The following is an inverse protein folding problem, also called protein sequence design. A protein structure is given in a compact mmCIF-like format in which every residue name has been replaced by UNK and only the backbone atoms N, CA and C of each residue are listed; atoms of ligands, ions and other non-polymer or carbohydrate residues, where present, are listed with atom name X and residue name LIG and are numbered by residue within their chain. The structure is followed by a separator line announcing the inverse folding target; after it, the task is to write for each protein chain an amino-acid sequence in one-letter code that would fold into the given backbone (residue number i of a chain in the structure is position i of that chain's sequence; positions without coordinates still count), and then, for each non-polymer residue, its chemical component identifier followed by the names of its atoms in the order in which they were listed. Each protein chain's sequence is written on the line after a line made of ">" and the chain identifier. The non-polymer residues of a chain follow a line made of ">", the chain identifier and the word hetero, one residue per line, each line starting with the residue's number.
data_IF_796044573047
#
_entry.id   IF_796044573047
#
_cell.length_a   1.000
_cell.length_b   1.000
_cell.length_c   1.000
_cell.angle_alpha   90.00
_cell.angle_beta   90.00
_cell.angle_gamma   90.00
#
_symmetry.space_group_name_H-M   'P 1'
#
loop_
_entity.id
_entity.type
_entity.pdbx_description
1 polymer ?
#
# COMPACT_ATOMS: atom_id res chain seq x y z
N UNK A 1 0.05 15.35 -2.68
CA UNK A 1 0.88 16.33 -2.96
C UNK A 1 0.92 16.71 -1.30
N UNK A 2 2.09 16.76 -1.38
CA UNK A 2 2.71 17.65 0.15
C UNK A 2 2.65 16.61 1.37
N UNK A 3 3.12 14.74 0.86
CA UNK A 3 3.67 14.28 1.95
C UNK A 3 4.91 14.50 2.87
N UNK A 4 5.12 14.24 3.46
CA UNK A 4 6.51 14.09 4.37
C UNK A 4 7.27 12.54 4.51
N UNK A 5 8.40 12.51 4.55
CA UNK A 5 8.54 10.95 4.38
C UNK A 5 9.85 10.89 5.61
N UNK A 6 9.52 10.59 6.92
CA UNK A 6 11.17 10.69 7.43
C UNK A 6 12.21 9.78 6.66
N UNK A 7 13.11 9.74 7.79
CA UNK A 7 14.39 9.34 7.16
C UNK A 7 14.82 7.88 7.79
N UNK A 8 15.67 6.55 6.74
CA UNK A 8 15.83 5.30 6.76
C UNK A 8 14.04 4.87 7.03
N UNK A 9 13.20 5.21 6.03
CA UNK A 9 11.79 4.41 5.84
C UNK A 9 12.15 4.55 4.25
N UNK A 10 11.64 2.61 3.99
CA UNK A 10 11.94 2.16 2.55
C UNK A 10 10.46 2.79 1.91
N UNK A 11 10.26 2.77 0.84
CA UNK A 11 9.21 2.97 0.48
C UNK A 11 9.19 2.22 -0.74
N UNK A 12 8.36 0.93 -1.33
CA UNK A 12 8.10 -0.28 -1.61
C UNK A 12 7.17 0.06 -3.26
N UNK A 13 7.94 -0.78 -4.03
CA UNK A 13 7.54 -0.71 -5.46
C UNK A 13 5.93 -0.76 -5.52
N UNK A 14 5.80 0.51 -6.47
CA UNK A 14 4.02 0.42 -6.21
C UNK A 14 3.86 0.95 -5.34
N UNK A 15 4.17 1.31 -4.21
CA UNK A 15 3.39 2.24 -3.24
C UNK A 15 2.89 3.61 -3.36
N UNK A 16 1.82 3.63 -2.60
CA UNK A 16 1.11 5.10 -3.14
C UNK A 16 1.20 5.61 -1.75
N UNK A 17 1.30 7.11 -1.51
CA UNK A 17 1.23 7.39 -0.35
C UNK A 17 0.19 8.72 -0.80
N UNK A 18 -0.85 8.72 0.39
CA UNK A 18 -2.15 9.85 0.28
C UNK A 18 -1.40 11.35 0.31
N UNK A 19 -2.19 12.27 0.29
CA UNK A 19 -1.29 13.72 -0.05
C UNK A 19 -1.67 14.11 1.77
N UNK A 20 -0.74 15.08 1.95
CA UNK A 20 -0.55 15.41 3.65
C UNK A 20 0.32 14.02 4.42
N UNK A 21 0.12 12.70 4.43
CA UNK A 21 0.75 11.72 4.84
C UNK A 21 2.14 12.39 5.28
N UNK A 22 2.08 11.68 6.76
CA UNK A 22 3.54 11.84 7.32
C UNK A 22 3.86 10.57 7.74
N UNK A 23 4.78 9.86 6.82
CA UNK A 23 5.34 8.51 6.17
C UNK A 23 6.43 7.98 7.76
N UNK A 24 5.94 8.03 8.75
CA UNK A 24 6.49 7.17 9.82
C UNK A 24 7.53 5.64 10.00
N UNK A 25 6.92 4.88 8.83
CA UNK A 25 7.47 3.49 9.13
C UNK A 25 7.26 3.07 7.47
N UNK A 26 8.33 2.26 7.06
CA UNK A 26 8.55 1.72 5.73
C UNK A 26 7.18 0.95 5.25
N UNK A 27 6.85 1.37 4.02
CA UNK A 27 5.88 0.90 3.47
C UNK A 27 6.14 -0.06 2.21
N UNK A 28 4.82 -0.88 2.39
CA UNK A 28 5.15 -2.55 1.07
C UNK A 28 4.80 -2.03 0.12
N UNK A 29 5.62 -3.40 -0.67
CA UNK A 29 5.12 -3.03 -2.21
C UNK A 29 3.58 -3.05 -2.42
N UNK A 30 2.82 -2.27 -3.02
CA UNK A 30 1.58 -2.15 -3.60
C UNK A 30 1.11 -1.06 -2.44
N UNK A 31 1.45 -1.27 -0.96
CA UNK A 31 1.05 -0.66 0.36
C UNK A 31 0.45 0.97 -0.09
N UNK A 32 -0.94 0.94 0.27
CA UNK A 32 -1.61 2.72 0.48
C UNK A 32 -1.59 2.92 1.44
N UNK A 33 -0.90 3.97 1.96
CA UNK A 33 -0.47 4.88 3.61
C UNK A 33 -1.38 6.01 3.68
N UNK A 34 -1.52 6.79 4.41
CA UNK A 34 -2.73 7.87 4.48
C UNK A 34 -2.62 8.22 6.12
N UNK A 35 -2.50 9.60 6.68
CA UNK A 35 -2.69 10.01 7.43
C UNK A 35 -1.59 10.91 8.30
N UNK A 36 -1.43 11.50 9.22
CA UNK A 36 -0.42 11.93 10.17
C UNK A 36 -0.67 11.13 11.86
N UNK A 37 0.24 10.22 11.91
CA UNK A 37 1.22 9.59 11.50
C UNK A 37 0.53 8.38 10.20
N UNK A 38 0.94 8.02 9.06
CA UNK A 38 0.56 7.48 8.47
C UNK A 38 0.44 5.89 8.77
N UNK A 39 -0.81 5.43 8.03
CA UNK A 39 -1.02 4.00 8.54
C UNK A 39 -1.43 3.48 6.96
N UNK A 40 -0.82 1.89 6.91
CA UNK A 40 -1.67 0.82 5.88
C UNK A 40 -3.03 0.94 6.03
N UNK A 41 -3.67 1.48 4.67
CA UNK A 41 -4.92 1.41 4.42
C UNK A 41 -5.21 0.78 3.21
N UNK A 42 -4.66 -0.30 3.02
CA UNK A 42 -4.77 -1.41 2.00
C UNK A 42 -4.17 -1.29 0.96
N UNK A 43 -4.18 -1.86 0.01
CA UNK A 43 -2.80 -2.29 -1.39
C UNK A 43 -3.76 -1.11 -2.58
N UNK A 44 -2.74 -0.90 -3.76
CA UNK A 44 -3.11 -0.65 -4.55
C UNK A 44 -2.24 -1.28 -6.13
N UNK A 45 -3.26 -1.17 -7.15
CA UNK A 45 -2.83 -1.86 -8.53
C UNK A 45 -1.49 -0.64 -8.91
N UNK A 46 -0.75 -1.28 -9.98
CA UNK A 46 -0.27 -0.79 -10.87
C UNK A 46 -0.33 0.41 -12.05
N UNK A 47 -2.19 0.51 -11.54
CA UNK A 47 -3.06 1.11 -12.48
C UNK A 47 -3.80 3.01 -11.49
N UNK A 48 -3.42 2.63 -10.32
CA UNK A 48 -3.75 3.46 -9.30
C UNK A 48 -4.84 3.03 -8.53
N UNK A 49 -5.58 2.14 -8.60
CA UNK A 49 -7.04 1.82 -8.18
C UNK A 49 -6.70 0.92 -7.09
N UNK A 50 -7.70 0.70 -6.27
CA UNK A 50 -7.91 0.07 -4.78
C UNK A 50 -7.26 -1.21 -5.48
N UNK A 51 -6.80 -2.20 -4.69
CA UNK A 51 -6.96 -4.05 -4.68
C UNK A 51 -7.98 -4.26 -3.72
N UNK A 52 -8.84 -5.17 -4.40
CA UNK A 52 -9.40 -5.74 -3.47
C UNK A 52 -9.24 -7.54 -3.28
N UNK A 53 -9.13 -7.64 -1.79
CA UNK A 53 -8.76 -8.97 -1.17
C UNK A 53 -10.07 -10.06 -1.66
N UNK A 54 -9.38 -11.14 -2.17
CA UNK A 54 -10.39 -12.70 -2.46
C UNK A 54 -10.45 -13.11 -1.31
N UNK A 55 -11.51 -13.39 -0.35
CA UNK A 55 -12.39 -13.93 0.24
C UNK A 55 -11.99 -15.53 0.46
N UNK A 56 -11.88 -15.96 -0.29
CA UNK A 56 -11.36 -17.18 -0.32
C UNK A 56 -9.85 -17.70 -0.13
N UNK A 57 -9.34 -16.83 -0.77
CA UNK A 57 -7.72 -16.84 -0.69
C UNK A 57 -6.65 -15.41 -0.39
N UNK A 58 -6.98 -15.72 1.31
CA UNK A 58 -6.19 -14.68 1.96
C UNK A 58 -4.60 -13.98 1.23
N UNK A 59 -4.60 -13.04 0.88
CA UNK A 59 -3.01 -12.42 0.62
C UNK A 59 -3.01 -12.27 -1.44
N UNK A 60 -4.48 -13.18 -1.80
CA UNK A 60 -4.73 -12.86 -2.83
C UNK A 60 -5.68 -11.32 -3.17
N UNK A 61 -5.07 -10.66 -4.35
CA UNK A 61 -5.83 -8.94 -4.54
C UNK A 61 -6.05 -9.46 -5.97
N UNK A 62 -6.71 -8.76 -6.38
CA UNK A 62 -7.68 -8.18 -7.87
C UNK A 62 -7.94 -6.54 -7.55
N UNK A 63 -7.71 -6.33 -9.09
CA UNK A 63 -8.23 -4.77 -9.33
C UNK A 63 -9.41 -5.24 -9.88
N UNK A 64 -10.59 -4.21 -9.67
CA UNK A 64 -12.44 -4.32 -10.50
C UNK A 64 -11.80 -3.37 -11.62
N UNK A 65 -10.95 -2.34 -12.06
CA UNK A 65 -10.75 -1.71 -13.07
C UNK A 65 -9.78 -2.40 -14.00
N UNK A 66 -8.49 -3.20 -14.21
CA UNK A 66 -8.00 -3.68 -15.00
C UNK A 66 -7.70 -5.34 -15.06
N UNK A 67 -8.13 -5.81 -13.99
CA UNK A 67 -8.55 -7.26 -13.74
C UNK A 67 -7.13 -7.37 -13.49
N UNK A 68 -6.14 -6.88 -13.23
CA UNK A 68 -4.54 -7.81 -12.80
C UNK A 68 -4.98 -7.92 -11.60
N UNK A 69 -4.18 -9.18 -11.02
CA UNK A 69 -4.09 -10.23 -9.95
C UNK A 69 -2.94 -9.68 -9.30
N UNK A 70 -2.73 -10.15 -7.64
CA UNK A 70 -1.26 -9.66 -7.51
C UNK A 70 -1.67 -10.71 -6.26
N UNK A 71 -0.61 -11.50 -5.45
CA UNK A 71 -0.27 -11.90 -4.39
C UNK A 71 0.78 -11.10 -3.35
N UNK A 72 0.27 -10.56 -2.47
CA UNK A 72 0.67 -9.98 -1.20
C UNK A 72 0.87 -10.18 0.10
N UNK A 73 1.84 -10.38 0.72
CA UNK A 73 2.20 -11.21 1.39
C UNK A 73 2.14 -10.06 2.87
N UNK A 74 1.65 -10.30 3.46
CA UNK A 74 1.41 -9.84 5.00
C UNK A 74 2.22 -9.85 5.73
N UNK A 75 3.76 -10.60 5.20
CA UNK A 75 4.54 -10.70 6.50
C UNK A 75 5.55 -9.30 6.94
N UNK A 76 5.44 -8.40 6.16
CA UNK A 76 6.40 -7.32 6.75
C UNK A 76 5.46 -6.17 7.47
N UNK A 77 4.18 -6.44 7.63
CA UNK A 77 3.45 -5.79 8.36
C UNK A 77 3.50 -5.56 9.91
N UNK A 78 4.61 -5.54 10.52
CA UNK A 78 4.77 -5.94 11.75
C UNK A 78 6.60 -4.85 12.06
N UNK A 79 6.26 -3.98 11.32
CA UNK A 79 7.21 -2.86 11.80
C UNK A 79 6.59 -1.34 12.00
#
# INVERSE_FOLDING_TARGET
>A
AGCVVLPDVTIGRLAMVGAGAVVTRSVPDHGLVRGNPARLAGYVCACGQHLIENSQHRGSFRCSTCGREYQITQEGDRA
#
